data_IF_173720125374
#
_entry.id   IF_173720125374
#
_cell.length_a   1.000
_cell.length_b   1.000
_cell.length_c   1.000
_cell.angle_alpha   90.00
_cell.angle_beta   90.00
_cell.angle_gamma   90.00
#
_symmetry.space_group_name_H-M   'P 1'
#
loop_
_entity.id
_entity.type
_entity.pdbx_description
1 polymer ?
#
# COMPACT_ATOMS: atom_id res chain seq x y z
N UNK A 1 -35.91 -42.64 -52.08
CA UNK A 1 -36.63 -43.34 -50.97
C UNK A 1 -34.69 -43.27 -50.37
N UNK A 2 -34.50 -42.10 -49.80
CA UNK A 2 -33.86 -41.65 -48.75
C UNK A 2 -33.06 -40.44 -48.53
N UNK A 3 -33.18 -39.90 -47.00
CA UNK A 3 -33.58 -38.38 -46.89
C UNK A 3 -31.92 -37.79 -46.86
N UNK A 4 -31.89 -36.70 -46.99
CA UNK A 4 -30.82 -35.50 -46.81
C UNK A 4 -29.31 -35.40 -45.69
N UNK A 5 -28.45 -34.65 -45.63
CA UNK A 5 -28.09 -34.34 -44.69
C UNK A 5 -28.05 -32.67 -44.49
N UNK A 6 -29.09 -32.08 -43.24
CA UNK A 6 -29.31 -30.92 -43.69
C UNK A 6 -27.77 -29.84 -42.46
N UNK A 7 -27.63 -29.02 -43.15
CA UNK A 7 -26.75 -28.07 -42.18
C UNK A 7 -26.65 -28.05 -40.87
N UNK A 8 -25.45 -28.00 -40.48
CA UNK A 8 -24.83 -27.61 -38.99
C UNK A 8 -25.25 -26.09 -38.23
N UNK A 9 -25.37 -26.31 -37.19
CA UNK A 9 -25.74 -24.93 -36.33
C UNK A 9 -24.66 -24.96 -35.49
N UNK A 10 -23.76 -23.79 -35.75
CA UNK A 10 -23.18 -22.86 -35.14
C UNK A 10 -23.64 -22.59 -33.84
N UNK A 11 -23.71 -22.57 -33.13
CA UNK A 11 -24.02 -22.17 -31.54
C UNK A 11 -23.00 -21.16 -31.17
N UNK A 12 -23.29 -19.68 -31.62
CA UNK A 12 -23.20 -18.39 -31.22
C UNK A 12 -23.54 -18.74 -29.56
N UNK A 13 -22.35 -19.09 -28.54
CA UNK A 13 -22.24 -18.92 -27.32
C UNK A 13 -21.71 -17.64 -27.18
N UNK A 14 -23.18 -16.62 -26.70
CA UNK A 14 -22.00 -15.18 -26.24
C UNK A 14 -21.89 -15.41 -24.84
N UNK A 15 -20.93 -15.29 -24.85
CA UNK A 15 -20.07 -15.65 -23.44
C UNK A 15 -20.24 -13.83 -23.12
N UNK A 16 -21.64 -13.32 -22.38
CA UNK A 16 -22.35 -12.55 -22.05
C UNK A 16 -21.42 -12.32 -20.89
N UNK A 17 -20.06 -12.03 -20.47
CA UNK A 17 -18.68 -12.04 -19.44
C UNK A 17 -19.94 -10.45 -18.56
N UNK A 18 -20.65 -11.19 -17.77
CA UNK A 18 -20.86 -10.00 -16.78
C UNK A 18 -19.71 -9.04 -16.38
N UNK A 19 -19.83 -7.64 -16.55
CA UNK A 19 -18.76 -6.56 -15.98
C UNK A 19 -18.12 -7.58 -14.53
N UNK A 20 -17.02 -7.05 -14.00
CA UNK A 20 -16.38 -7.61 -13.07
C UNK A 20 -16.81 -7.10 -11.84
N UNK A 21 -17.62 -7.79 -10.99
CA UNK A 21 -18.91 -7.09 -9.62
C UNK A 21 -17.32 -6.29 -9.14
N UNK A 22 -18.00 -4.74 -8.82
CA UNK A 22 -17.48 -4.00 -8.00
C UNK A 22 -16.61 -4.44 -6.43
N UNK A 23 -15.72 -4.54 -6.59
CA UNK A 23 -14.81 -5.50 -5.18
C UNK A 23 -15.38 -4.32 -4.06
N UNK A 24 -15.94 -4.72 -3.15
CA UNK A 24 -16.63 -3.91 -1.98
C UNK A 24 -15.64 -2.88 -1.38
N UNK A 25 -16.50 -1.73 -1.68
CA UNK A 25 -15.62 -0.76 -1.12
C UNK A 25 -16.05 -0.76 0.51
N UNK A 26 -14.48 -0.41 0.31
CA UNK A 26 -14.64 -0.06 2.37
C UNK A 26 -15.96 0.49 2.78
N UNK A 27 -16.43 0.80 4.31
CA UNK A 27 -17.83 1.17 4.90
C UNK A 27 -16.77 2.75 4.71
N UNK A 28 -17.85 3.78 4.87
CA UNK A 28 -17.54 5.22 5.48
C UNK A 28 -16.61 5.33 6.85
N UNK A 29 -17.32 4.07 7.70
CA UNK A 29 -16.44 3.79 9.38
C UNK A 29 -15.07 3.48 9.24
N UNK A 30 -15.48 2.21 8.53
CA UNK A 30 -14.11 1.53 8.58
C UNK A 30 -12.83 2.56 7.57
N UNK A 31 -13.28 3.66 6.62
CA UNK A 31 -12.44 4.13 6.27
C UNK A 31 -11.75 5.37 6.93
N UNK A 32 -12.47 5.85 7.60
CA UNK A 32 -12.52 6.90 9.19
C UNK A 32 -11.77 6.19 10.11
N UNK A 33 -11.76 5.18 10.08
CA UNK A 33 -11.18 4.30 10.93
C UNK A 33 -9.70 3.97 10.60
N UNK A 34 -9.41 3.66 9.30
CA UNK A 34 -8.09 3.90 8.89
C UNK A 34 -7.32 4.88 8.44
N UNK A 35 -8.15 5.99 8.31
CA UNK A 35 -7.42 7.56 8.43
C UNK A 35 -7.25 8.03 9.40
N UNK A 36 -7.76 7.46 10.67
CA UNK A 36 -7.28 8.31 11.74
C UNK A 36 -6.15 7.17 12.27
N UNK A 37 -6.21 5.95 12.08
CA UNK A 37 -4.45 5.49 12.01
C UNK A 37 -3.79 6.05 11.91
N UNK A 38 -3.84 6.43 9.75
CA UNK A 38 -2.53 7.46 9.50
C UNK A 38 -2.18 8.81 10.18
N UNK A 39 -3.29 9.33 10.78
CA UNK A 39 -3.25 10.20 11.85
C UNK A 39 -1.80 10.27 12.77
N UNK A 40 -1.35 9.12 12.89
CA UNK A 40 -0.38 8.88 14.11
C UNK A 40 0.35 9.02 13.59
N UNK A 41 0.57 8.75 12.49
CA UNK A 41 2.09 9.52 11.61
C UNK A 41 2.46 11.07 11.34
N UNK A 42 1.27 11.85 12.04
CA UNK A 42 1.75 13.03 11.97
C UNK A 42 2.44 13.30 13.59
N UNK A 43 1.90 12.76 14.59
CA UNK A 43 2.22 12.64 15.79
C UNK A 43 3.06 12.30 16.16
N UNK A 44 3.75 10.91 15.44
CA UNK A 44 4.72 10.14 15.87
C UNK A 44 6.18 10.88 15.78
N UNK A 45 6.96 11.28 16.16
CA UNK A 45 7.90 11.43 15.45
C UNK A 45 9.43 10.55 15.10
N UNK A 46 10.52 11.25 14.24
CA UNK A 46 11.18 10.29 13.69
C UNK A 46 12.18 10.09 14.97
N UNK A 47 12.38 9.13 15.66
CA UNK A 47 12.82 8.31 16.83
C UNK A 47 14.46 8.43 16.39
N UNK A 48 15.45 8.31 15.30
CA UNK A 48 16.57 8.97 15.38
C UNK A 48 16.92 9.93 15.45
N UNK A 49 15.99 10.78 15.51
CA UNK A 49 16.36 12.36 15.72
C UNK A 49 15.93 12.78 17.82
N UNK A 50 14.55 11.97 17.53
CA UNK A 50 14.85 12.08 19.37
C UNK A 50 15.76 11.46 20.20
N UNK A 51 16.11 10.39 20.00
CA UNK A 51 17.71 9.65 20.36
C UNK A 51 18.90 10.46 20.77
N UNK A 52 18.89 11.57 19.63
CA UNK A 52 20.11 12.66 19.15
C UNK A 52 19.85 13.69 20.07
N UNK A 53 18.13 13.65 20.92
CA UNK A 53 18.39 14.81 21.61
C UNK A 53 18.05 16.18 20.59
N UNK A 54 17.53 16.08 19.35
CA UNK A 54 16.84 16.87 18.51
C UNK A 54 15.36 17.62 19.17
N UNK A 55 15.44 19.10 19.08
CA UNK A 55 14.16 19.66 20.13
C UNK A 55 13.40 19.69 18.49
N UNK A 56 12.43 19.34 18.22
CA UNK A 56 11.31 19.61 17.65
C UNK A 56 11.62 18.47 16.51
N UNK A 57 11.58 17.33 16.63
CA UNK A 57 12.17 16.57 15.43
C UNK A 57 10.85 16.35 14.56
N UNK A 58 11.37 16.04 13.13
CA UNK A 58 10.26 15.99 11.75
C UNK A 58 8.90 14.47 12.50
N UNK A 59 7.72 14.76 12.03
CA UNK A 59 7.61 13.69 12.07
C UNK A 59 7.50 12.67 10.86
N UNK A 60 6.81 11.25 10.98
CA UNK A 60 6.90 10.55 9.97
C UNK A 60 6.55 10.69 8.69
N UNK A 61 5.03 11.90 9.08
CA UNK A 61 4.54 11.82 7.24
C UNK A 61 5.40 13.10 7.36
N UNK A 62 5.82 13.76 7.77
CA UNK A 62 7.03 15.04 7.04
C UNK A 62 8.03 14.42 6.53
N UNK A 63 9.11 13.60 6.86
CA UNK A 63 9.52 12.68 6.34
C UNK A 63 9.24 11.90 4.93
N UNK A 64 7.87 11.56 4.70
CA UNK A 64 7.48 10.53 3.47
C UNK A 64 6.98 11.80 2.75
N UNK A 65 6.58 13.11 3.00
CA UNK A 65 5.76 14.25 2.59
C UNK A 65 7.13 15.02 1.61
N UNK A 66 8.28 14.87 2.61
CA UNK A 66 9.61 15.43 1.45
C UNK A 66 10.28 14.31 0.69
N UNK A 67 9.88 13.22 0.84
CA UNK A 67 10.48 12.27 -0.23
C UNK A 67 9.37 12.36 -1.52
N UNK A 68 8.32 11.96 -0.96
CA UNK A 68 7.21 12.73 -2.32
C UNK A 68 7.21 13.22 -3.08
N UNK A 69 7.79 15.07 -3.14
CA UNK A 69 8.07 16.28 -3.78
C UNK A 69 9.76 15.59 -3.89
N UNK A 70 10.56 14.96 -3.56
CA UNK A 70 11.74 14.46 -4.48
C UNK A 70 11.59 13.58 -5.41
N UNK A 71 10.93 12.88 -5.24
CA UNK A 71 10.45 11.65 -6.42
C UNK A 71 9.77 12.77 -7.14
N UNK A 72 8.85 13.75 -7.32
CA UNK A 72 8.47 14.92 -8.34
C UNK A 72 9.11 15.21 -8.77
N UNK A 73 10.38 16.08 -8.16
CA UNK A 73 11.51 16.91 -9.24
C UNK A 73 12.42 16.14 -9.28
N UNK A 74 12.63 14.62 -9.20
CA UNK A 74 13.68 13.60 -9.59
C UNK A 74 13.90 14.19 -11.14
N UNK A 75 14.73 13.79 -11.46
CA UNK A 75 15.26 13.57 -13.29
C UNK A 75 14.44 12.84 -13.77
N UNK A 76 13.95 12.75 -15.15
CA UNK A 76 13.73 11.25 -15.39
C UNK A 76 14.64 10.06 -15.81
N UNK A 77 14.96 9.00 -15.33
CA UNK A 77 15.84 8.26 -14.72
C UNK A 77 15.10 6.82 -16.04
N UNK A 78 15.67 6.43 -16.53
CA UNK A 78 15.62 5.50 -17.66
C UNK A 78 15.43 4.22 -17.39
N UNK A 79 13.63 3.41 -17.37
CA UNK A 79 13.22 2.40 -16.52
C UNK A 79 12.65 2.59 -14.92
N UNK A 80 12.39 3.68 -14.84
CA UNK A 80 12.28 4.14 -13.53
C UNK A 80 10.84 4.66 -13.59
N UNK A 81 9.52 4.55 -13.26
CA UNK A 81 8.47 5.41 -12.90
C UNK A 81 8.51 6.07 -11.76
N UNK A 82 8.10 7.45 -12.49
CA UNK A 82 8.07 8.38 -11.31
C UNK A 82 7.28 8.52 -10.38
N UNK A 83 5.72 7.72 -11.31
CA UNK A 83 4.52 7.71 -10.04
C UNK A 83 4.57 6.39 -9.09
N UNK A 84 4.97 5.96 -9.92
CA UNK A 84 5.08 4.59 -8.68
C UNK A 84 6.00 4.94 -7.48
N UNK A 85 7.32 5.58 -7.40
CA UNK A 85 8.16 5.94 -6.40
C UNK A 85 7.50 7.19 -5.82
N UNK A 86 6.56 8.46 -6.79
CA UNK A 86 5.66 9.40 -5.45
C UNK A 86 4.68 8.45 -4.63
N UNK A 87 4.04 7.15 -5.37
CA UNK A 87 2.80 5.96 -4.49
C UNK A 87 3.74 5.57 -3.48
N UNK A 88 5.01 4.95 -3.91
CA UNK A 88 5.88 3.97 -2.61
C UNK A 88 6.22 5.20 -1.14
N UNK A 89 6.63 6.51 -2.08
CA UNK A 89 7.10 7.40 -1.04
C UNK A 89 5.60 7.85 -0.12
N UNK A 90 5.04 7.79 -0.24
CA UNK A 90 4.23 8.19 0.48
C UNK A 90 3.05 7.08 1.58
N UNK A 91 3.56 5.84 1.03
CA UNK A 91 3.39 4.27 1.84
C UNK A 91 4.05 3.67 2.26
N UNK A 92 5.77 3.98 2.12
CA UNK A 92 6.73 2.98 2.71
C UNK A 92 6.97 2.77 4.12
N UNK A 93 6.42 3.43 4.96
CA UNK A 93 6.39 3.94 6.83
C UNK A 93 5.24 3.89 6.84
N UNK A 94 4.34 3.43 6.35
CA UNK A 94 2.62 3.66 6.37
C UNK A 94 2.52 2.30 7.91
N UNK A 95 3.56 1.48 7.81
CA UNK A 95 3.13 0.06 9.04
C UNK A 95 3.54 1.25 10.41
N UNK A 96 4.73 2.02 10.47
CA UNK A 96 5.11 2.64 11.67
C UNK A 96 3.85 3.55 12.12
N UNK A 97 2.74 3.77 11.09
CA UNK A 97 1.33 4.14 12.03
C UNK A 97 0.72 2.93 13.13
N UNK A 98 1.78 1.85 13.08
CA UNK A 98 1.00 0.98 14.52
C UNK A 98 2.19 0.52 15.10
N UNK A 99 3.38 0.50 14.27
CA UNK A 99 4.62 -0.41 15.20
C UNK A 99 5.46 0.47 15.67
N UNK A 100 5.60 2.09 15.21
CA UNK A 100 6.32 3.41 15.54
C UNK A 100 7.82 2.94 14.64
N UNK A 101 8.17 3.79 14.48
CA UNK A 101 9.63 4.24 14.57
C UNK A 101 10.75 3.19 14.70
N UNK A 102 11.20 2.41 14.24
CA UNK A 102 12.15 1.42 14.82
C UNK A 102 13.34 2.08 13.98
N UNK A 103 14.64 2.31 15.28
CA UNK A 103 16.11 2.62 14.64
C UNK A 103 16.97 1.21 15.05
N UNK A 104 18.01 1.42 14.32
CA UNK A 104 18.67 0.40 15.10
C UNK A 104 19.45 0.52 15.89
N UNK A 105 19.33 1.18 16.62
CA UNK A 105 19.76 1.52 18.13
C UNK A 105 18.49 0.93 19.17
N UNK A 106 17.40 -0.07 18.73
CA UNK A 106 16.51 -0.49 19.07
C UNK A 106 16.53 -2.36 19.11
N UNK A 107 17.88 -2.55 18.66
CA UNK A 107 18.03 -4.25 19.19
C UNK A 107 17.08 -5.13 18.51
N UNK A 108 16.37 -4.47 17.47
CA UNK A 108 15.27 -5.47 16.95
C UNK A 108 15.61 -6.23 15.76
N UNK A 109 15.65 -7.37 15.97
CA UNK A 109 15.87 -8.02 14.30
C UNK A 109 14.91 -7.84 13.02
N UNK A 110 15.59 -7.84 12.11
CA UNK A 110 15.23 -7.54 10.71
C UNK A 110 13.69 -8.57 10.92
N UNK A 111 13.96 -9.61 10.97
CA UNK A 111 12.81 -10.46 10.65
C UNK A 111 11.44 -10.39 11.61
N UNK A 112 11.77 -9.51 12.85
CA UNK A 112 11.18 -9.65 13.61
C UNK A 112 10.28 -7.68 13.19
N UNK A 113 11.23 -7.30 13.23
CA UNK A 113 10.74 -5.68 12.65
C UNK A 113 9.78 -5.89 11.44
N UNK A 114 10.08 -7.46 10.08
CA UNK A 114 9.67 -7.13 9.36
C UNK A 114 7.78 -8.10 9.35
N UNK A 115 7.92 -8.49 10.19
CA UNK A 115 6.89 -9.57 10.65
C UNK A 115 5.59 -8.50 11.63
N UNK A 116 6.27 -7.81 12.25
CA UNK A 116 5.51 -6.14 12.97
C UNK A 116 4.68 -5.37 11.60
N UNK A 117 5.92 -5.23 10.99
CA UNK A 117 5.27 -4.35 9.72
C UNK A 117 4.05 -5.15 8.87
N UNK A 118 4.55 -6.20 8.76
CA UNK A 118 3.34 -7.06 8.02
C UNK A 118 2.06 -7.27 8.88
N UNK A 119 2.17 -7.52 9.78
CA UNK A 119 1.03 -7.53 10.82
C UNK A 119 0.42 -6.10 10.76
N UNK A 120 0.69 -5.11 10.82
CA UNK A 120 0.42 -3.80 10.73
C UNK A 120 -0.26 -3.13 9.28
N UNK A 121 0.20 -3.86 8.39
CA UNK A 121 -0.17 -3.81 7.03
C UNK A 121 -1.42 -4.70 6.74
N UNK A 122 -1.71 -6.09 7.35
CA UNK A 122 -2.47 -7.02 7.04
C UNK A 122 -4.15 -6.26 7.31
N UNK A 123 -4.06 -5.99 8.88
CA UNK A 123 -4.99 -4.85 9.55
C UNK A 123 -5.56 -3.62 8.60
N UNK A 124 -4.18 -2.78 8.74
CA UNK A 124 -4.34 -2.02 7.75
C UNK A 124 -5.68 -2.14 6.05
N UNK A 125 -5.00 -3.12 5.65
CA UNK A 125 -6.06 -4.23 4.34
C UNK A 125 -7.31 -4.01 5.43
N UNK A 126 -7.34 -4.81 6.13
CA UNK A 126 -8.89 -5.77 6.58
C UNK A 126 -9.60 -3.90 6.91
N UNK A 127 -9.05 -3.08 7.54
CA UNK A 127 -9.99 -1.75 7.36
C UNK A 127 -10.65 -1.14 6.49
N UNK A 128 -9.53 -1.91 5.02
CA UNK A 128 -9.92 -0.89 3.62
C UNK A 128 -10.55 -2.21 3.06
N UNK A 129 -11.02 -3.36 3.28
CA UNK A 129 -11.03 -4.42 2.24
C UNK A 129 -10.34 -4.80 1.55
N UNK A 130 -10.01 -5.99 1.83
CA UNK A 130 -8.63 -6.82 1.24
C UNK A 130 -8.63 -7.21 0.08
N UNK A 131 -9.74 -6.83 -0.96
CA UNK A 131 -9.78 -6.39 -2.17
C UNK A 131 -9.41 -4.98 -2.58
N UNK A 132 -9.26 -3.88 -1.66
CA UNK A 132 -9.21 -2.60 -1.96
C UNK A 132 -7.65 -2.15 -2.60
N UNK A 133 -7.89 -1.05 -3.69
CA UNK A 133 -6.81 -0.93 -4.17
C UNK A 133 -5.60 -0.32 -3.31
N UNK A 134 -5.63 0.21 -2.06
CA UNK A 134 -5.16 0.25 -0.95
C UNK A 134 -4.15 -0.59 -0.37
N UNK A 135 -4.75 -1.67 -0.46
CA UNK A 135 -4.28 -3.03 0.20
C UNK A 135 -3.03 -3.63 -0.78
N UNK A 136 -3.62 -3.38 -2.29
CA UNK A 136 -2.46 -3.95 -2.72
C UNK A 136 -1.32 -3.22 -2.77
N UNK A 137 -1.35 -1.86 -2.92
CA UNK A 137 -0.33 -1.12 -3.17
C UNK A 137 0.55 -1.51 -1.81
N UNK A 138 0.16 -1.91 -0.20
CA UNK A 138 0.80 -1.88 0.30
C UNK A 138 1.74 -3.04 0.25
N UNK A 139 1.57 -3.79 -0.06
CA UNK A 139 2.37 -4.85 -0.04
C UNK A 139 3.41 -5.35 -1.69
N UNK A 140 2.67 -4.26 -2.51
CA UNK A 140 3.54 -4.02 -3.94
C UNK A 140 4.81 -3.05 -3.50
N UNK A 141 4.33 -2.01 -2.84
CA UNK A 141 5.55 -1.01 -2.25
C UNK A 141 6.17 -1.38 -1.17
N UNK A 142 5.57 -1.54 -0.18
CA UNK A 142 6.19 -1.49 1.57
C UNK A 142 7.13 -2.77 1.60
N UNK A 143 7.03 -3.86 0.60
CA UNK A 143 8.06 -5.12 1.00
C UNK A 143 8.88 -5.10 0.16
N UNK A 144 9.55 -4.38 -0.93
CA UNK A 144 10.53 -4.12 -1.81
C UNK A 144 11.62 -3.05 -1.57
N UNK A 145 11.19 -2.40 -0.20
CA UNK A 145 12.29 -1.40 0.23
C UNK A 145 12.91 -1.87 1.03
N UNK A 146 12.94 -3.21 2.08
CA UNK A 146 13.90 -3.71 3.07
C UNK A 146 14.34 -5.18 2.84
N UNK A 147 14.29 -5.54 1.78
CA UNK A 147 15.13 -7.08 1.88
C UNK A 147 16.31 -6.73 1.35
#
# INVERSE_FOLDING_TARGET
>A
MATQPSSSPSSLTTNDTAPPSPSPSPSPSSTIDFLSLCHRLKTTKRAGWVKRGIKGPESISDHMYRMGLMALIAPDIPGIDRDKCVKMAIVHDIAEAIVGDITPSDGVPKAEKSRKEREALEHMCELLGAESRGCSLFYFYVFFLFV
#
